data_IF_155639036030
#
_entry.id   IF_155639036030
#
_cell.length_a   1.000
_cell.length_b   1.000
_cell.length_c   1.000
_cell.angle_alpha   90.00
_cell.angle_beta   90.00
_cell.angle_gamma   90.00
#
_symmetry.space_group_name_H-M   'P 1'
#
loop_
_entity.id
_entity.type
_entity.pdbx_description
1 polymer ?
#
# COMPACT_ATOMS: atom_id res chain seq x y z
N UNK A 1 -7.62 -11.79 -20.04
CA UNK A 1 -6.79 -11.27 -20.48
C UNK A 1 -5.18 -11.17 -19.66
N UNK A 2 -3.98 -12.00 -19.72
CA UNK A 2 -3.60 -12.42 -18.86
C UNK A 2 -2.64 -11.30 -18.86
N UNK A 3 -2.93 -10.48 -18.02
CA UNK A 3 -1.49 -9.17 -17.67
C UNK A 3 -0.45 -9.89 -16.70
N UNK A 4 0.85 -10.52 -18.09
CA UNK A 4 2.04 -10.95 -17.48
C UNK A 4 2.62 -9.20 -17.49
N UNK A 5 2.13 -9.54 -15.89
CA UNK A 5 3.08 -8.33 -15.00
C UNK A 5 4.83 -8.15 -15.90
N UNK A 6 4.84 -7.19 -16.27
CA UNK A 6 6.18 -7.04 -16.21
C UNK A 6 6.57 -6.38 -15.17
N UNK A 7 7.69 -6.88 -14.48
CA UNK A 7 7.61 -6.74 -12.45
C UNK A 7 9.05 -5.47 -13.15
N UNK A 8 8.38 -4.25 -13.05
CA UNK A 8 9.32 -3.18 -13.56
C UNK A 8 8.69 -1.72 -12.38
N UNK A 9 9.61 -0.82 -12.25
CA UNK A 9 9.42 -0.41 -11.27
C UNK A 9 7.97 0.59 -11.23
N UNK A 10 7.46 0.92 -12.82
CA UNK A 10 6.39 1.42 -12.76
C UNK A 10 5.07 0.33 -11.88
N UNK A 11 4.87 -0.65 -11.80
CA UNK A 11 4.25 -1.43 -11.22
C UNK A 11 4.54 -1.53 -9.84
N UNK A 12 6.23 -1.67 -9.35
CA UNK A 12 5.82 -1.62 -7.82
C UNK A 12 5.68 -0.08 -7.27
N UNK A 13 5.72 0.71 -8.11
CA UNK A 13 5.50 2.05 -7.30
C UNK A 13 3.72 2.49 -7.46
N UNK A 14 3.29 1.74 -8.28
CA UNK A 14 1.71 2.28 -8.90
C UNK A 14 1.30 0.88 -7.16
N UNK A 15 1.83 -0.26 -7.28
CA UNK A 15 1.73 -1.29 -6.18
C UNK A 15 1.57 -0.60 -4.59
N UNK A 16 2.94 0.13 -4.58
CA UNK A 16 3.17 1.16 -2.73
C UNK A 16 2.16 2.10 -3.05
N UNK A 17 1.72 2.77 -3.86
CA UNK A 17 1.01 4.01 -3.78
C UNK A 17 -0.19 3.32 -3.35
N UNK A 18 -1.34 2.44 -4.15
CA UNK A 18 -2.36 1.83 -4.01
C UNK A 18 -2.26 1.68 -2.64
N UNK A 19 -1.54 0.11 -2.11
CA UNK A 19 -1.48 0.11 -0.50
C UNK A 19 -1.25 1.06 0.35
N UNK A 20 -0.27 1.61 0.09
CA UNK A 20 -0.25 3.13 1.12
C UNK A 20 -1.56 3.89 1.40
N UNK A 21 -2.87 3.92 0.68
CA UNK A 21 -3.67 4.45 0.54
C UNK A 21 -4.76 3.81 1.00
N UNK A 22 -5.11 2.50 1.24
CA UNK A 22 -5.92 1.79 1.95
C UNK A 22 -5.69 1.11 3.52
N UNK A 23 -6.74 1.44 4.67
CA UNK A 23 -5.94 1.01 6.12
C UNK A 23 -6.15 0.45 6.32
N UNK A 24 -5.78 -1.18 5.65
CA UNK A 24 -6.20 -2.60 5.64
C UNK A 24 -4.63 -2.64 6.17
N UNK A 25 -4.47 -3.80 6.62
CA UNK A 25 -3.62 -4.71 7.06
C UNK A 25 -2.41 -5.16 5.93
N UNK A 26 -1.29 -5.58 6.06
CA UNK A 26 -0.77 -6.53 5.14
C UNK A 26 -0.96 -7.61 4.63
N UNK A 27 -1.14 -8.15 3.60
CA UNK A 27 -1.47 -9.25 3.22
C UNK A 27 -0.05 -10.18 4.02
N UNK A 28 -0.22 -11.21 4.66
CA UNK A 28 0.69 -12.33 4.76
C UNK A 28 1.14 -13.37 3.77
N UNK A 29 2.20 -13.65 4.09
CA UNK A 29 2.24 -14.88 3.32
C UNK A 29 1.77 -16.11 3.20
N UNK A 30 1.09 -16.08 4.72
CA UNK A 30 0.26 -17.28 5.04
C UNK A 30 -1.25 -16.92 4.47
N UNK A 31 -1.85 -15.94 4.37
CA UNK A 31 -2.63 -16.03 3.44
C UNK A 31 -3.19 -15.59 2.37
N UNK A 32 -1.58 -15.69 1.75
CA UNK A 32 -1.21 -15.47 -0.01
C UNK A 32 -1.43 -17.69 0.05
N UNK A 33 -0.96 -17.81 0.59
CA UNK A 33 -0.79 -19.13 0.42
C UNK A 33 -1.82 -20.13 0.72
N UNK A 34 -2.74 -19.42 1.64
CA UNK A 34 -3.96 -20.39 1.90
C UNK A 34 -5.01 -19.90 0.95
N UNK A 35 -5.34 -18.63 0.04
CA UNK A 35 -5.95 -18.33 -1.30
C UNK A 35 -5.59 -18.87 -2.69
N UNK A 36 -4.20 -18.98 -2.66
CA UNK A 36 -3.60 -19.70 -3.81
C UNK A 36 -2.73 -20.78 -4.07
N UNK A 37 -2.91 -21.76 -2.94
CA UNK A 37 -1.81 -22.73 -2.61
C UNK A 37 -2.27 -23.75 -3.58
N UNK A 38 -3.23 -24.15 -4.16
CA UNK A 38 -4.10 -24.87 -4.94
C UNK A 38 -3.60 -24.26 -6.63
N UNK A 39 -3.42 -23.43 -6.60
CA UNK A 39 -3.14 -22.62 -8.19
C UNK A 39 -1.51 -22.84 -8.41
N UNK A 40 -1.15 -21.98 -7.34
CA UNK A 40 0.49 -22.08 -7.80
C UNK A 40 1.25 -22.80 -6.79
N UNK A 41 2.97 -22.81 -7.48
CA UNK A 41 3.42 -24.36 -6.48
C UNK A 41 4.25 -22.64 -5.62
N UNK A 42 4.67 -23.50 -4.50
CA UNK A 42 4.88 -22.87 -3.16
C UNK A 42 6.47 -21.73 -3.99
N UNK A 43 7.14 -22.40 -4.60
CA UNK A 43 8.35 -21.33 -5.36
C UNK A 43 7.19 -20.00 -6.18
N UNK A 44 6.52 -20.38 -7.02
CA UNK A 44 5.91 -19.32 -7.33
C UNK A 44 4.99 -18.10 -6.47
N UNK A 45 4.61 -18.59 -5.22
CA UNK A 45 3.80 -17.53 -4.34
C UNK A 45 4.93 -17.02 -3.71
N UNK A 46 5.98 -17.72 -3.17
CA UNK A 46 7.25 -17.23 -2.58
C UNK A 46 8.26 -15.84 -3.38
N UNK A 47 7.74 -16.00 -4.97
CA UNK A 47 8.01 -14.56 -5.96
C UNK A 47 7.32 -13.99 -5.64
N UNK A 48 5.56 -14.25 -6.35
CA UNK A 48 4.98 -12.98 -5.93
C UNK A 48 4.96 -11.76 -4.97
N UNK A 49 5.25 -12.88 -3.39
CA UNK A 49 5.30 -12.22 -1.96
C UNK A 49 6.45 -11.66 -1.72
N UNK A 50 7.06 -12.06 -2.51
CA UNK A 50 8.42 -11.08 -2.41
C UNK A 50 8.75 -9.84 -3.58
N UNK A 51 7.64 -9.55 -4.10
CA UNK A 51 7.49 -8.52 -5.46
C UNK A 51 6.97 -7.93 -4.42
N UNK A 52 5.30 -8.26 -3.98
CA UNK A 52 4.48 -7.48 -3.06
C UNK A 52 5.64 -6.50 -1.82
N UNK A 53 6.24 -7.31 -0.81
CA UNK A 53 7.25 -7.06 0.48
C UNK A 53 7.68 -5.89 0.21
N UNK A 54 8.55 -5.99 -1.12
CA UNK A 54 9.45 -5.09 -1.81
C UNK A 54 8.66 -3.82 -2.24
N UNK A 55 7.57 -4.21 -2.88
CA UNK A 55 6.75 -2.49 -3.12
C UNK A 55 6.25 -1.73 -1.96
N UNK A 56 6.13 -2.60 -0.90
CA UNK A 56 4.93 -2.03 0.31
C UNK A 56 6.05 -1.73 1.39
N UNK A 57 7.28 -2.10 1.25
CA UNK A 57 8.37 -1.63 2.14
C UNK A 57 8.57 -2.50 3.49
N UNK A 58 7.52 -3.82 3.68
CA UNK A 58 7.81 -4.44 5.14
C UNK A 58 7.44 -6.22 4.11
N UNK A 59 7.79 -6.96 5.29
CA UNK A 59 7.90 -8.08 5.27
C UNK A 59 7.46 -8.74 6.64
N UNK A 60 6.08 -9.04 6.34
CA UNK A 60 5.43 -10.23 7.52
C UNK A 60 5.10 -11.80 7.45
N UNK A 61 5.61 -12.18 8.11
CA UNK A 61 5.25 -13.70 8.35
C UNK A 61 3.67 -13.68 8.59
N UNK A 62 3.08 -13.10 9.50
CA UNK A 62 2.11 -13.05 10.03
C UNK A 62 0.80 -11.78 9.36
N UNK A 63 -0.68 -11.73 9.36
CA UNK A 63 -1.16 -10.50 9.63
C UNK A 63 -1.05 -9.81 10.60
N UNK A 64 -0.30 -8.03 10.41
CA UNK A 64 -0.12 -7.48 11.42
C UNK A 64 -0.90 -6.04 11.81
N UNK A 65 -1.61 -5.22 12.50
CA UNK A 65 -2.45 -4.06 12.34
C UNK A 65 -1.25 -2.84 11.47
N UNK A 66 -1.75 -2.31 10.57
CA UNK A 66 -0.95 -0.74 10.38
C UNK A 66 -0.61 -0.27 11.53
N UNK A 67 0.82 0.22 11.28
CA UNK A 67 1.30 1.41 12.32
C UNK A 67 -0.26 2.87 12.49
N UNK A 68 -0.31 3.12 13.79
CA UNK A 68 -1.34 4.69 14.19
C UNK A 68 -1.00 5.36 13.25
N UNK A 69 0.51 5.96 12.75
CA UNK A 69 0.85 7.18 11.58
C UNK A 69 0.35 7.05 10.24
N UNK A 70 0.44 4.91 9.81
CA UNK A 70 -0.58 5.03 8.10
C UNK A 70 -2.24 5.11 8.38
N UNK A 71 -2.60 4.77 9.77
CA UNK A 71 -4.05 4.64 10.08
C UNK A 71 -4.35 6.72 9.87
N UNK A 72 -3.74 7.06 10.56
CA UNK A 72 -3.60 8.73 10.53
C UNK A 72 -3.67 9.19 8.92
N UNK A 73 -2.68 8.51 8.23
CA UNK A 73 -3.06 9.02 6.69
C UNK A 73 -4.10 8.93 6.01
N UNK A 74 -4.64 7.53 6.25
CA UNK A 74 -5.71 6.91 5.51
C UNK A 74 -6.91 8.13 6.33
N UNK A 75 -6.77 8.15 7.45
CA UNK A 75 -8.11 9.45 7.93
C UNK A 75 -8.13 10.64 7.82
N UNK A 76 -6.81 11.25 7.58
CA UNK A 76 -6.78 12.62 6.99
C UNK A 76 -7.21 12.58 5.35
N UNK A 77 -6.43 11.96 4.81
CA UNK A 77 -7.35 11.55 2.91
C UNK A 77 -8.33 11.65 3.33
N UNK A 78 -9.04 10.57 3.78
CA UNK A 78 -10.40 10.23 3.68
C UNK A 78 -11.47 11.36 4.29
N UNK A 79 -10.94 12.36 5.21
CA UNK A 79 -11.87 13.71 5.89
C UNK A 79 -11.90 14.44 4.51
N UNK A 80 -10.40 14.63 4.28
CA UNK A 80 -10.55 15.90 3.21
C UNK A 80 -11.39 15.61 1.79
N UNK A 81 -11.23 14.25 1.68
CA UNK A 81 -12.39 13.76 0.58
C UNK A 81 -13.34 13.89 0.79
N UNK A 82 -13.89 13.50 1.57
CA UNK A 82 -15.67 13.87 2.56
C UNK A 82 -15.99 15.28 2.49
N UNK A 83 -14.86 15.88 2.85
CA UNK A 83 -14.77 17.87 2.95
C UNK A 83 -14.58 18.26 1.15
N UNK A 84 -15.14 17.01 0.09
CA UNK A 84 -14.68 17.93 -1.31
C UNK A 84 -13.35 18.63 -1.32
N UNK A 85 -11.77 18.44 -0.62
CA UNK A 85 -10.71 19.23 -0.46
C UNK A 85 -10.59 17.79 -1.72
N UNK A 86 -9.82 18.51 -2.53
CA UNK A 86 -9.19 17.70 -3.87
C UNK A 86 -7.72 17.75 -3.08
N UNK A 87 -7.09 15.97 -3.58
CA UNK A 87 -5.58 15.94 -3.08
C UNK A 87 -5.46 16.48 -4.29
N UNK A 88 -3.94 17.20 -4.01
CA UNK A 88 -2.95 17.35 -2.86
C UNK A 88 -3.21 19.08 -2.81
N UNK A 89 -4.30 19.93 -2.84
CA UNK A 89 -4.18 20.96 -2.89
C UNK A 89 -5.03 20.91 -1.21
N UNK A 90 -5.74 20.15 -0.89
CA UNK A 90 -6.09 20.09 0.09
C UNK A 90 -5.79 19.96 1.26
N UNK A 91 -4.32 19.19 1.35
CA UNK A 91 -3.38 19.30 2.06
C UNK A 91 -2.87 20.29 2.39
N UNK A 92 -2.37 21.10 1.01
CA UNK A 92 -1.58 22.24 1.51
C UNK A 92 -2.00 23.37 2.38
N UNK A 93 -3.85 22.74 2.23
CA UNK A 93 -4.08 23.68 3.04
C UNK A 93 -4.45 23.78 4.27
N UNK A 94 -4.26 22.92 5.19
CA UNK A 94 -4.18 22.04 6.30
C UNK A 94 -3.33 22.65 7.50
N UNK A 95 -2.10 23.47 6.73
CA UNK A 95 -1.00 23.99 7.83
C UNK A 95 -0.17 23.22 8.52
N UNK A 96 -0.15 22.01 7.76
CA UNK A 96 1.02 21.05 8.07
C UNK A 96 2.40 21.13 7.90
N UNK A 97 3.26 20.71 8.66
CA UNK A 97 4.54 20.96 7.93
C UNK A 97 4.79 20.21 6.56
N UNK A 98 5.85 20.53 5.86
CA UNK A 98 5.90 19.93 5.09
C UNK A 98 5.94 18.27 4.67
N UNK A 99 7.02 17.91 5.75
CA UNK A 99 7.46 16.62 5.63
C UNK A 99 6.13 15.66 6.23
N UNK A 100 4.90 16.08 6.89
CA UNK A 100 3.74 15.47 7.14
C UNK A 100 2.57 15.71 5.55
N UNK A 101 2.77 16.67 4.88
CA UNK A 101 2.04 16.56 4.12
C UNK A 101 2.20 15.78 2.46
N UNK A 102 3.86 15.64 2.55
CA UNK A 102 4.70 14.50 1.62
C UNK A 102 4.24 13.26 2.02
N UNK A 103 4.17 13.08 3.30
CA UNK A 103 3.83 11.57 4.16
C UNK A 103 2.27 11.50 3.43
N UNK A 104 1.18 12.40 3.83
CA UNK A 104 -0.08 12.20 3.41
C UNK A 104 -0.53 12.60 1.79
N UNK A 105 0.43 13.12 1.28
CA UNK A 105 0.16 13.01 -0.02
C UNK A 105 0.80 11.38 -1.14
N UNK A 106 1.74 10.13 -0.18
CA UNK A 106 2.40 9.49 -0.54
C UNK A 106 3.96 9.76 -1.07
N UNK A 107 4.02 10.49 -0.95
CA UNK A 107 5.68 11.00 -1.37
C UNK A 107 6.19 10.03 -0.90
N UNK A 108 7.63 9.87 -1.66
CA UNK A 108 9.06 9.63 -1.41
C UNK A 108 9.67 10.51 -0.73
#
# INVERSE_FOLDING_TARGET
MYMVACRNEATSEALRLLWNSFPDAYISFKELKTVFGNVFTDKKLKSIYRFYARAVGEFHEYAEPRSLQHQCRSIVRRVLRENKNWIPEGISQTGLAKPLQSFVNLEK
#
